data_IF_909841601082
#
_entry.id   IF_909841601082
#
_cell.length_a   1.000
_cell.length_b   1.000
_cell.length_c   1.000
_cell.angle_alpha   90.00
_cell.angle_beta   90.00
_cell.angle_gamma   90.00
#
_symmetry.space_group_name_H-M   'P 1'
#
loop_
_entity.id
_entity.type
_entity.pdbx_description
1 polymer ?
#
# COMPACT_ATOMS: atom_id res chain seq x y z
N UNK A 1 18.20 8.72 -20.21
CA UNK A 1 16.54 8.46 -19.87
C UNK A 1 16.21 9.36 -20.34
N UNK A 2 14.92 9.22 -20.98
CA UNK A 2 14.45 10.64 -21.39
C UNK A 2 13.54 10.54 -20.32
N UNK A 3 12.85 11.52 -19.81
CA UNK A 3 12.07 12.01 -18.55
C UNK A 3 10.43 11.74 -18.93
N UNK A 4 9.88 10.95 -18.10
CA UNK A 4 8.58 10.43 -18.32
C UNK A 4 7.72 11.68 -18.22
N UNK A 5 6.30 11.70 -19.31
CA UNK A 5 5.43 12.76 -18.66
C UNK A 5 4.74 13.04 -17.68
N UNK A 6 5.06 11.73 -16.49
CA UNK A 6 4.35 12.11 -15.11
C UNK A 6 5.43 11.82 -14.74
N UNK A 7 6.64 12.09 -14.35
CA UNK A 7 7.55 11.99 -13.36
C UNK A 7 7.67 12.88 -12.04
N UNK A 8 8.15 12.51 -10.90
CA UNK A 8 7.36 13.50 -9.86
C UNK A 8 7.88 14.78 -9.95
N UNK A 9 9.43 15.03 -10.48
CA UNK A 9 10.04 16.20 -10.25
C UNK A 9 9.72 16.78 -12.04
N UNK A 10 8.66 17.81 -11.85
CA UNK A 10 8.47 18.28 -13.14
C UNK A 10 8.54 19.64 -12.91
N UNK A 11 8.75 20.89 -14.32
CA UNK A 11 8.71 21.67 -14.30
C UNK A 11 7.68 22.26 -14.23
N UNK A 12 6.73 21.34 -14.42
CA UNK A 12 5.27 22.26 -14.04
C UNK A 12 4.21 21.05 -13.67
N UNK A 13 2.82 21.97 -13.58
CA UNK A 13 2.08 21.00 -12.67
C UNK A 13 1.82 19.71 -13.45
N UNK A 14 1.24 18.57 -12.99
CA UNK A 14 0.98 17.58 -13.64
C UNK A 14 -0.72 17.06 -13.70
N UNK A 15 -1.17 16.97 -14.47
CA UNK A 15 -2.48 16.43 -14.82
C UNK A 15 -2.80 14.87 -14.65
N UNK A 16 -1.82 14.23 -13.96
CA UNK A 16 -1.74 12.82 -13.82
C UNK A 16 -1.17 12.78 -12.54
N UNK A 17 -1.51 10.95 -11.77
CA UNK A 17 -1.02 10.49 -10.98
C UNK A 17 0.61 10.41 -11.41
N UNK A 18 1.50 10.87 -10.27
CA UNK A 18 2.80 11.17 -10.71
C UNK A 18 3.41 9.51 -10.58
N UNK A 19 4.72 8.78 -11.49
CA UNK A 19 5.31 7.78 -11.59
C UNK A 19 5.43 7.16 -10.10
N UNK A 20 5.09 6.14 -10.00
CA UNK A 20 5.60 5.48 -8.32
C UNK A 20 4.66 5.61 -7.45
N UNK A 21 3.42 6.56 -8.13
CA UNK A 21 2.22 6.97 -7.00
C UNK A 21 1.32 5.68 -6.87
N UNK A 22 0.63 5.64 -6.04
CA UNK A 22 -0.03 4.56 -5.44
C UNK A 22 -1.24 4.93 -4.74
N UNK A 23 -2.47 4.81 -5.60
CA UNK A 23 -3.99 5.59 -4.85
C UNK A 23 -4.52 4.55 -2.90
N UNK A 24 -4.73 5.12 -2.67
CA UNK A 24 -5.17 4.48 -1.00
C UNK A 24 -5.68 3.53 -1.61
N UNK A 25 -6.72 3.32 -2.49
CA UNK A 25 -7.62 1.98 -2.63
C UNK A 25 -6.88 0.90 -3.03
N UNK A 26 -5.50 0.79 -4.31
CA UNK A 26 -4.72 -0.25 -3.45
C UNK A 26 -3.99 -0.52 -2.96
N UNK A 27 -3.63 0.29 -1.96
CA UNK A 27 -2.70 0.57 -0.95
C UNK A 27 -3.82 -0.45 0.16
N UNK A 28 -4.65 0.00 0.86
CA UNK A 28 -6.30 -0.88 0.85
C UNK A 28 -6.10 -2.31 0.77
N UNK A 29 -6.42 -2.66 -0.61
CA UNK A 29 -6.62 -4.05 -0.93
C UNK A 29 -5.25 -4.79 -0.83
N UNK A 30 -4.29 -3.79 -1.30
CA UNK A 30 -2.86 -4.54 -0.54
C UNK A 30 -2.91 -5.19 0.84
N UNK A 31 -3.19 -4.48 1.42
CA UNK A 31 -2.99 -4.93 3.04
C UNK A 31 -4.56 -5.83 3.77
N UNK A 32 -5.48 -6.17 2.60
CA UNK A 32 -6.61 -6.98 3.38
C UNK A 32 -6.11 -8.28 2.32
N UNK A 33 -5.21 -8.26 1.40
CA UNK A 33 -5.19 -9.51 0.65
C UNK A 33 -3.78 -10.11 1.46
N UNK A 34 -2.62 -9.53 2.31
CA UNK A 34 -1.91 -9.63 3.09
C UNK A 34 -2.23 -10.19 4.21
N UNK A 35 -3.22 -9.79 4.80
CA UNK A 35 -3.71 -10.31 6.36
C UNK A 35 -4.84 -11.33 6.30
N UNK A 36 -5.37 -11.41 4.94
CA UNK A 36 -6.08 -12.68 4.52
C UNK A 36 -5.20 -13.93 4.16
N UNK A 37 -3.62 -13.46 3.47
CA UNK A 37 -3.22 -14.63 3.14
C UNK A 37 -2.43 -14.85 4.33
N UNK A 38 -1.85 -14.38 5.52
CA UNK A 38 -1.54 -14.52 6.71
C UNK A 38 -2.94 -14.96 7.82
N UNK A 39 -3.45 -15.71 7.50
CA UNK A 39 -4.82 -16.41 8.19
C UNK A 39 -5.27 -15.48 9.15
N UNK A 40 -5.42 -14.15 9.07
CA UNK A 40 -5.95 -12.86 10.11
C UNK A 40 -7.76 -12.98 10.18
N UNK A 41 -8.31 -13.43 10.91
CA UNK A 41 -9.24 -13.01 10.88
C UNK A 41 -9.75 -11.85 11.52
N UNK A 42 -10.46 -11.23 10.71
CA UNK A 42 -10.58 -9.73 10.50
C UNK A 42 -12.38 -9.12 11.72
N UNK A 43 -12.28 -8.54 12.35
CA UNK A 43 -13.01 -8.12 12.94
C UNK A 43 -13.78 -6.62 12.55
N UNK A 44 -14.87 -5.99 13.07
CA UNK A 44 -15.55 -4.64 12.65
C UNK A 44 -14.52 -3.49 12.65
N UNK A 45 -13.73 -3.32 13.95
CA UNK A 45 -12.89 -2.40 14.01
C UNK A 45 -11.41 -2.65 13.00
N UNK A 46 -11.06 -3.98 13.57
CA UNK A 46 -9.44 -4.03 12.70
C UNK A 46 -10.02 -3.83 10.82
N UNK A 47 -11.02 -3.92 10.20
CA UNK A 47 -11.52 -3.16 8.60
C UNK A 47 -10.93 -1.74 9.04
N UNK A 48 -11.36 -0.67 9.87
CA UNK A 48 -11.24 0.67 10.28
C UNK A 48 -9.46 1.01 10.65
N UNK A 49 -9.10 -0.06 10.90
CA UNK A 49 -7.24 -0.09 11.02
C UNK A 49 -6.87 0.18 10.04
N UNK A 50 -7.28 -1.12 9.07
CA UNK A 50 -7.05 -0.76 7.44
C UNK A 50 -6.91 -0.23 6.46
N UNK A 51 -7.96 0.62 6.86
CA UNK A 51 -8.97 2.11 6.19
C UNK A 51 -7.78 2.99 6.47
N UNK A 52 -7.68 3.12 8.12
CA UNK A 52 -6.94 4.04 8.77
C UNK A 52 -5.15 3.95 7.89
N UNK A 53 -4.57 2.87 8.07
CA UNK A 53 -3.52 2.76 7.45
C UNK A 53 -3.46 2.66 6.01
N UNK A 54 -4.20 2.51 5.63
CA UNK A 54 -4.46 2.92 4.16
C UNK A 54 -4.03 4.23 3.47
N UNK A 55 -4.33 4.89 4.14
CA UNK A 55 -4.15 6.42 4.18
C UNK A 55 -2.77 7.18 4.34
N UNK A 56 -1.98 6.27 4.67
CA UNK A 56 -1.07 6.82 5.03
C UNK A 56 -0.08 6.79 3.89
N UNK A 57 1.14 7.43 4.46
CA UNK A 57 2.34 7.14 2.84
C UNK A 57 3.01 5.69 2.43
N UNK A 58 2.69 5.52 1.49
CA UNK A 58 3.00 4.27 0.22
C UNK A 58 4.50 3.25 1.38
N UNK A 59 5.81 4.04 1.22
CA UNK A 59 6.65 3.57 1.88
C UNK A 59 6.07 3.04 3.04
N UNK A 60 5.38 3.85 4.18
CA UNK A 60 4.76 2.97 5.44
C UNK A 60 3.91 1.48 5.45
N UNK A 61 2.97 1.91 4.46
CA UNK A 61 2.00 0.55 3.87
C UNK A 61 2.63 -0.08 3.49
N UNK A 62 3.37 -0.12 2.80
CA UNK A 62 4.27 -1.44 1.84
C UNK A 62 5.25 -2.27 2.94
N UNK A 63 5.61 -0.94 3.95
CA UNK A 63 6.42 -1.97 5.07
C UNK A 63 5.64 -3.12 6.05
N UNK A 64 4.12 -2.28 6.34
CA UNK A 64 3.60 -2.87 7.00
C UNK A 64 2.53 -4.38 6.34
N UNK A 65 2.06 -4.25 5.25
CA UNK A 65 1.96 -5.18 4.51
C UNK A 65 3.26 -6.32 3.96
N UNK A 66 4.66 -6.05 4.02
CA UNK A 66 5.57 -7.07 3.76
C UNK A 66 5.78 -7.68 5.37
N UNK A 67 5.69 -6.85 6.58
CA UNK A 67 6.08 -7.74 7.94
C UNK A 67 4.83 -8.89 7.47
N UNK A 68 3.21 -8.43 7.71
CA UNK A 68 2.22 -9.14 7.52
C UNK A 68 2.43 -10.34 6.53
N UNK A 69 3.06 -10.34 5.71
CA UNK A 69 3.23 -11.51 4.93
C UNK A 69 4.33 -12.64 5.15
N UNK A 70 5.33 -12.03 6.33
CA UNK A 70 6.58 -12.63 6.22
C UNK A 70 5.84 -13.53 7.77
N UNK A 71 5.38 -12.65 8.58
CA UNK A 71 4.50 -12.70 9.69
C UNK A 71 3.70 -14.43 9.50
N UNK A 72 2.81 -14.12 8.54
CA UNK A 72 2.18 -15.47 8.02
C UNK A 72 2.85 -16.55 7.53
N UNK A 73 4.36 -16.41 7.44
CA UNK A 73 5.23 -18.01 6.71
C UNK A 73 5.50 -18.66 7.89
N UNK A 74 4.73 -20.26 7.69
CA UNK A 74 5.55 -20.75 8.87
C UNK A 74 7.04 -21.17 8.66
N UNK A 75 7.86 -20.84 9.53
CA UNK A 75 9.08 -21.26 10.20
C UNK A 75 9.33 -22.98 9.09
N UNK A 76 10.46 -22.70 8.22
CA UNK A 76 10.67 -24.01 7.75
C UNK A 76 12.33 -24.48 8.80
#
# INVERSE_FOLDING_TARGET
MPYRDNDPISEGPLDSAPFGYSPESSQREALFAELAGAGVELGAYDRRIVDWIAGWDYPTVATIASLIRRAGRVPQ
#
